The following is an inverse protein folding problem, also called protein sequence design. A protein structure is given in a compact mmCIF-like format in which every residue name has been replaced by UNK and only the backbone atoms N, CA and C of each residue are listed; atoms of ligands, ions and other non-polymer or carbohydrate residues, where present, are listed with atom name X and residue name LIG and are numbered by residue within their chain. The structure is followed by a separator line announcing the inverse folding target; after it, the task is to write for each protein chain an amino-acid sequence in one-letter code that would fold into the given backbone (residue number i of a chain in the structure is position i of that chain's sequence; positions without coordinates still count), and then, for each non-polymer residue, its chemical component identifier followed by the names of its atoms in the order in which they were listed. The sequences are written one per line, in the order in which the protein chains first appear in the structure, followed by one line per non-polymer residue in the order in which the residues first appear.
data_IF_598492908134
#
_entry.id   IF_598492908134
#
_cell.length_a   1.000
_cell.length_b   1.000
_cell.length_c   1.000
_cell.angle_alpha   90.00
_cell.angle_beta   90.00
_cell.angle_gamma   90.00
#
_symmetry.space_group_name_H-M   'P 1'
#
loop_
_entity.id
_entity.type
_entity.pdbx_description
1 polymer ?
#
# COMPACT_ATOMS: atom_id res chain seq x y z
N UNK A 1 -9.46 -0.80 1.88
CA UNK A 1 -10.20 -1.61 3.10
C UNK A 1 -10.68 -3.03 2.69
N UNK A 2 -9.50 -4.49 2.58
CA UNK A 2 -9.53 -5.32 2.17
C UNK A 2 -10.28 -6.41 3.27
N UNK A 3 -11.00 -6.69 3.13
CA UNK A 3 -11.52 -7.37 4.39
C UNK A 3 -11.55 -8.75 4.05
N UNK A 4 -10.47 -9.54 4.35
CA UNK A 4 -10.66 -10.95 4.06
C UNK A 4 -11.03 -11.38 5.32
N UNK A 5 -12.05 -12.40 5.02
CA UNK A 5 -13.24 -12.38 5.28
C UNK A 5 -14.41 -11.70 5.61
N UNK A 6 -14.83 -11.59 4.42
CA UNK A 6 -16.30 -11.14 4.40
C UNK A 6 -16.75 -9.38 4.93
N UNK A 7 -16.98 -9.18 3.63
CA UNK A 7 -18.09 -7.92 3.43
C UNK A 7 -17.97 -6.97 4.26
N UNK A 8 -17.34 -5.87 3.40
CA UNK A 8 -18.05 -4.50 3.37
C UNK A 8 -17.07 -3.37 2.94
N UNK A 9 -17.74 -3.00 1.60
CA UNK A 9 -17.02 -2.72 0.36
C UNK A 9 -18.39 -0.92 0.70
N UNK A 10 -17.58 0.05 1.42
CA UNK A 10 -18.22 1.52 1.13
C UNK A 10 -18.34 1.87 2.99
N UNK A 11 -18.51 3.14 3.26
CA UNK A 11 -19.34 3.90 4.03
C UNK A 11 -18.16 3.29 5.54
N UNK A 12 -17.28 4.35 5.86
CA UNK A 12 -17.04 4.96 7.29
C UNK A 12 -17.90 4.84 8.20
N UNK A 13 -18.29 3.79 8.75
CA UNK A 13 -18.51 3.66 10.04
C UNK A 13 -17.60 4.07 11.48
N UNK A 14 -17.84 5.43 11.70
CA UNK A 14 -16.78 5.89 12.51
C UNK A 14 -16.64 5.33 13.97
N UNK A 15 -18.27 4.87 14.46
CA UNK A 15 -17.93 4.53 15.46
C UNK A 15 -18.11 2.86 16.03
N UNK A 16 -17.66 1.73 14.99
CA UNK A 16 -17.93 0.44 14.91
C UNK A 16 -16.22 -0.13 15.50
N UNK A 17 -14.65 1.27 14.72
CA UNK A 17 -13.70 0.52 14.54
C UNK A 17 -13.15 0.26 16.34
N UNK A 18 -13.37 1.03 16.74
CA UNK A 18 -13.08 1.16 18.45
C UNK A 18 -13.09 -0.14 19.41
N UNK A 19 -14.30 -1.21 18.46
CA UNK A 19 -14.51 -2.30 19.19
C UNK A 19 -13.66 -3.11 18.95
N UNK A 20 -12.42 -3.65 19.73
CA UNK A 20 -11.64 -4.71 19.62
C UNK A 20 -10.89 -5.47 18.35
N UNK A 21 -9.77 -4.52 17.60
CA UNK A 21 -8.93 -5.28 17.10
C UNK A 21 -7.72 -4.97 17.77
N UNK A 22 -6.93 -6.47 18.38
CA UNK A 22 -5.81 -6.73 19.14
C UNK A 22 -4.38 -7.04 18.16
N UNK A 23 -4.71 -7.07 16.65
CA UNK A 23 -3.64 -7.10 15.62
C UNK A 23 -3.69 -5.80 14.21
N UNK A 24 -3.35 -4.93 14.30
CA UNK A 24 -3.54 -3.94 13.37
C UNK A 24 -2.46 -3.80 12.54
N UNK A 25 -2.38 -4.31 11.13
CA UNK A 25 -1.48 -4.15 10.23
C UNK A 25 -1.40 -2.74 9.43
N UNK A 26 -0.56 -1.97 9.41
CA UNK A 26 -0.56 -1.09 8.56
C UNK A 26 0.44 -1.22 7.74
N UNK A 27 -0.29 -1.07 6.25
CA UNK A 27 1.01 -1.47 5.02
C UNK A 27 0.78 -2.59 4.32
N UNK A 28 0.06 -2.61 3.41
CA UNK A 28 -0.36 -4.06 3.04
C UNK A 28 0.44 -4.61 1.79
N UNK A 29 1.98 -3.88 1.29
CA UNK A 29 2.77 -4.20 0.59
C UNK A 29 3.32 -5.75 1.20
N UNK A 30 4.73 -5.69 0.17
CA UNK A 30 5.11 -7.14 -0.01
C UNK A 30 5.61 -8.06 1.36
N UNK A 31 5.89 -7.39 2.45
CA UNK A 31 6.07 -7.74 3.86
C UNK A 31 4.37 -7.87 4.54
N UNK A 32 3.57 -6.92 4.67
CA UNK A 32 2.69 -6.76 5.27
C UNK A 32 1.33 -7.93 4.70
N UNK A 33 1.11 -7.89 3.63
CA UNK A 33 0.46 -9.00 2.85
C UNK A 33 0.78 -10.70 3.49
N UNK A 34 2.20 -10.86 3.39
CA UNK A 34 2.74 -12.02 4.07
C UNK A 34 2.77 -12.44 5.41
N UNK A 35 2.63 -11.09 6.28
CA UNK A 35 2.40 -11.22 7.69
C UNK A 35 0.67 -11.21 8.08
N UNK A 36 -0.35 -10.71 7.01
CA UNK A 36 -1.59 -10.89 7.54
C UNK A 36 -2.12 -12.21 7.16
N UNK A 37 -1.52 -12.95 5.95
CA UNK A 37 -1.99 -13.68 5.29
C UNK A 37 -1.97 -15.04 6.57
N UNK A 38 -0.72 -14.61 7.08
CA UNK A 38 -0.01 -15.74 8.28
C UNK A 38 -0.96 -15.87 9.42
N UNK A 39 -1.70 -14.07 9.98
CA UNK A 39 -2.24 -14.38 10.69
C UNK A 39 -3.49 -14.64 11.02
N UNK A 40 -4.07 -14.77 9.54
CA UNK A 40 -5.54 -15.03 9.52
C UNK A 40 -5.37 -16.70 9.06
N UNK A 41 -4.25 -17.67 9.09
CA UNK A 41 -4.36 -19.04 9.07
C UNK A 41 -5.04 -19.38 10.23
N UNK A 42 -4.83 -18.87 11.33
CA UNK A 42 -5.44 -18.86 12.84
C UNK A 42 -7.04 -17.99 12.64
N UNK A 43 -7.81 -18.97 13.08
CA UNK A 43 -9.70 -18.33 12.76
C UNK A 43 -9.86 -17.83 14.34
N UNK A 44 -9.45 -17.70 15.55
CA UNK A 44 -9.61 -16.94 16.26
C UNK A 44 -8.94 -15.70 16.14
N UNK A 45 -8.43 -15.34 15.15
CA UNK A 45 -7.53 -13.74 15.66
C UNK A 45 -8.18 -13.44 14.56
N UNK A 46 -8.31 -11.87 15.05
CA UNK A 46 -9.07 -11.34 13.53
C UNK A 46 -8.12 -9.81 13.56
N UNK A 47 -7.37 -9.63 12.29
CA UNK A 47 -6.79 -8.82 11.62
C UNK A 47 -7.19 -7.69 10.95
N UNK A 48 -6.73 -6.80 11.27
CA UNK A 48 -7.22 -5.49 10.49
C UNK A 48 -6.03 -4.95 9.56
N UNK A 49 -5.89 -4.78 8.24
CA UNK A 49 -5.04 -4.41 7.53
C UNK A 49 -5.38 -3.18 6.95
N UNK A 50 -4.50 -1.96 7.15
CA UNK A 50 -4.91 -0.77 6.75
C UNK A 50 -3.83 -0.44 5.38
N UNK A 51 -4.12 -0.21 4.29
CA UNK A 51 -3.54 0.37 3.23
C UNK A 51 -3.34 1.62 2.92
N UNK A 52 -2.83 1.80 2.21
CA UNK A 52 -2.56 3.69 1.42
C UNK A 52 -3.59 3.90 0.54
N UNK A 53 -2.79 2.61 -0.06
CA UNK A 53 -3.14 2.69 -1.95
C UNK A 53 -4.19 1.73 -2.35
N UNK A 54 -4.75 2.17 -3.39
CA UNK A 54 -5.61 1.29 -3.54
C UNK A 54 -5.50 -0.43 -4.16
N UNK A 55 -6.37 -1.26 -4.25
CA UNK A 55 -5.70 -2.44 -5.17
C UNK A 55 -5.29 -2.57 -6.59
N UNK A 56 -4.89 -3.38 -7.00
CA UNK A 56 -4.00 -3.58 -8.04
C UNK A 56 -5.05 -2.88 -9.10
N UNK A 57 -4.91 -2.95 -10.45
CA UNK A 57 -5.41 -3.01 -11.58
C UNK A 57 -4.76 -4.15 -13.00
N UNK A 58 -5.23 -4.19 -14.00
CA UNK A 58 -4.85 -4.77 -15.08
C UNK A 58 -3.56 -3.72 -15.56
N UNK A 59 -3.44 -3.09 -15.38
CA UNK A 59 -1.61 -1.90 -16.11
C UNK A 59 -0.58 -2.35 -15.20
N UNK A 60 -1.12 -2.88 -14.01
CA UNK A 60 -0.11 -3.26 -12.71
C UNK A 60 0.53 -4.41 -12.62
N UNK A 61 0.08 -5.50 -13.58
CA UNK A 61 -0.14 -6.60 -13.98
C UNK A 61 1.47 -6.87 -15.48
N UNK A 62 1.05 -5.99 -16.02
CA UNK A 62 1.80 -6.03 -17.40
C UNK A 62 3.40 -4.90 -17.22
N UNK A 63 4.41 -5.69 -17.03
CA UNK A 63 5.81 -5.01 -16.84
C UNK A 63 6.35 -4.00 -17.12
N UNK A 64 6.01 -3.56 -18.50
CA UNK A 64 6.55 -2.61 -19.70
C UNK A 64 5.72 -1.76 -19.24
N UNK A 65 4.75 -1.52 -18.21
CA UNK A 65 4.00 -0.61 -17.72
C UNK A 65 4.64 0.05 -16.51
N UNK A 66 5.45 -0.51 -16.00
CA UNK A 66 6.19 -0.26 -14.57
C UNK A 66 6.83 1.31 -14.97
N UNK A 67 7.49 2.00 -15.70
CA UNK A 67 7.96 3.22 -15.75
C UNK A 67 6.31 4.06 -16.15
N UNK A 68 5.49 4.14 -15.70
CA UNK A 68 4.04 4.49 -16.62
C UNK A 68 3.65 4.85 -15.37
N UNK A 69 3.71 3.71 -14.10
CA UNK A 69 2.94 3.84 -13.04
C UNK A 69 3.54 5.40 -12.30
N UNK A 70 4.46 5.55 -12.51
CA UNK A 70 5.49 6.73 -11.84
C UNK A 70 5.21 7.75 -11.79
N UNK A 71 4.49 8.83 -10.92
CA UNK A 71 4.12 9.94 -10.66
C UNK A 71 2.58 9.86 -11.25
N UNK A 72 2.06 8.63 -10.51
CA UNK A 72 0.46 8.21 -10.79
C UNK A 72 -0.31 8.02 -9.35
N UNK A 73 -1.26 7.71 -9.45
CA UNK A 73 -1.95 7.44 -7.89
C UNK A 73 -1.41 6.15 -7.13
N UNK A 74 -1.08 5.22 -7.99
CA UNK A 74 -0.26 4.04 -7.56
C UNK A 74 1.08 4.31 -7.70
N UNK A 75 1.70 5.62 -7.01
CA UNK A 75 3.10 5.85 -6.69
C UNK A 75 2.76 6.89 -5.56
N UNK A 76 3.48 6.62 -4.43
CA UNK A 76 3.84 7.82 -3.32
C UNK A 76 4.13 8.98 -3.90
N UNK A 77 5.36 8.98 -4.95
CA UNK A 77 5.59 10.14 -5.70
C UNK A 77 7.07 10.76 -4.41
N UNK A 78 7.64 9.88 -3.71
CA UNK A 78 8.57 10.41 -3.07
C UNK A 78 9.85 11.25 -3.88
N UNK A 79 10.52 12.07 -3.25
CA UNK A 79 11.56 13.26 -3.64
C UNK A 79 12.73 12.55 -2.56
N UNK A 80 13.35 12.78 -2.81
CA UNK A 80 14.87 12.86 -2.02
C UNK A 80 15.01 14.57 -2.01
N UNK A 81 15.53 14.42 -0.44
CA UNK A 81 16.32 16.01 -0.53
C UNK A 81 17.58 16.29 -1.16
N UNK A 82 17.93 17.31 -1.67
CA UNK A 82 18.53 17.93 -3.09
C UNK A 82 19.82 17.28 -2.46
N UNK A 83 20.55 17.06 -3.96
CA UNK A 83 22.05 16.43 -3.16
C UNK A 83 22.54 16.89 -4.38
N UNK A 84 24.13 16.90 -3.13
CA UNK A 84 25.11 17.98 -4.34
C UNK A 84 26.17 17.21 -5.32
N UNK A 85 25.86 15.44 -5.50
CA UNK A 85 26.91 14.59 -6.57
C UNK A 85 25.53 13.38 -6.70
N UNK A 86 24.44 13.75 -6.68
CA UNK A 86 23.54 13.00 -7.44
C UNK A 86 22.15 14.00 -8.29
N UNK A 87 21.44 13.23 -8.85
CA UNK A 87 20.68 13.62 -9.16
C UNK A 87 20.65 15.13 -10.19
N UNK A 88 22.07 15.84 -10.22
CA UNK A 88 21.81 17.32 -10.77
C UNK A 88 21.49 17.84 -11.91
N UNK A 89 20.64 16.68 -12.79
CA UNK A 89 20.01 16.81 -14.00
C UNK A 89 18.80 17.12 -14.04
N UNK A 90 18.14 16.12 -12.40
CA UNK A 90 16.68 16.62 -12.05
C UNK A 90 16.10 17.95 -11.72
N UNK A 91 15.10 18.12 -11.60
CA UNK A 91 14.24 19.53 -11.36
C UNK A 91 14.72 19.71 -9.98
N UNK A 92 15.35 20.79 -9.34
CA UNK A 92 15.88 21.10 -7.66
C UNK A 92 17.19 20.19 -7.79
N UNK A 93 17.61 19.26 -8.25
CA UNK A 93 18.53 18.31 -7.61
C UNK A 93 17.90 16.98 -6.64
N UNK A 94 16.88 17.05 -7.48
CA UNK A 94 16.24 16.01 -6.48
C UNK A 94 15.97 14.75 -6.85
N UNK A 95 15.90 13.60 -6.88
CA UNK A 95 15.72 12.36 -7.53
C UNK A 95 14.02 11.93 -6.99
N UNK A 96 13.80 11.29 -8.21
CA UNK A 96 12.53 10.54 -7.95
C UNK A 96 12.59 9.22 -7.31
N UNK A 97 11.95 8.88 -6.28
CA UNK A 97 11.91 7.73 -5.41
C UNK A 97 10.75 7.40 -5.51
N UNK A 98 10.30 6.22 -6.80
CA UNK A 98 8.95 5.63 -6.55
C UNK A 98 8.80 4.67 -5.87
N UNK A 99 7.65 3.87 -5.17
CA UNK A 99 7.32 3.93 -4.28
C UNK A 99 6.25 3.21 -4.40
N UNK A 100 5.50 2.11 -4.56
CA UNK A 100 4.45 1.16 -4.66
C UNK A 100 3.43 1.90 -3.59
N UNK A 101 2.14 2.42 -3.94
CA UNK A 101 1.67 3.03 -3.33
C UNK A 101 -0.32 1.95 -3.55
N UNK A 102 -0.25 0.43 -3.48
CA UNK A 102 -0.97 -0.40 -4.02
C UNK A 102 -0.81 -1.39 -3.01
N UNK A 103 -2.26 -1.83 -2.69
CA UNK A 103 -2.12 -3.08 -1.88
C UNK A 103 -1.59 -4.22 -2.62
N UNK A 104 -1.37 -5.22 -2.27
CA UNK A 104 -0.27 -6.62 -2.50
C UNK A 104 -1.11 -8.07 -2.05
N UNK A 105 -2.38 -7.62 -1.51
CA UNK A 105 -3.20 -8.97 -1.06
C UNK A 105 -3.91 -9.83 -1.98
N UNK A 106 -4.28 -11.08 -2.62
CA UNK A 106 -4.65 -11.71 -3.15
C UNK A 106 -5.28 -12.66 -2.27
#
# INVERSE_FOLDING_TARGET
MTIIDGTITTAIQKNIMYLAIAKLMVGGGSAGSVVVNRLTENAEWSVLLLEAGSHETEITDVPSFSLHIQKTKLDWQYRTQAQDSACQAMKDNRCCWPCGKVLLLE
#
